data_IF_647713949599
#
_entry.id   IF_647713949599
#
_cell.length_a   1.000
_cell.length_b   1.000
_cell.length_c   1.000
_cell.angle_alpha   90.00
_cell.angle_beta   90.00
_cell.angle_gamma   90.00
#
_symmetry.space_group_name_H-M   'P 1'
#
loop_
_entity.id
_entity.type
_entity.pdbx_description
1 polymer ?
#
# COMPACT_ATOMS: atom_id res chain seq x y z
N UNK A 1 14.98 21.29 -9.19
CA UNK A 1 13.60 20.76 -8.87
C UNK A 1 13.94 19.22 -7.72
N UNK A 2 13.80 20.25 -6.55
CA UNK A 2 13.34 19.34 -5.51
C UNK A 2 12.57 18.15 -5.22
N UNK A 3 12.54 17.48 -5.93
CA UNK A 3 11.68 15.93 -5.45
C UNK A 3 11.21 15.57 -3.83
N UNK A 4 9.87 15.88 -3.45
CA UNK A 4 9.20 16.13 -2.60
C UNK A 4 9.40 14.30 -1.88
N UNK A 5 9.65 14.29 -0.83
CA UNK A 5 9.50 12.81 0.62
C UNK A 5 9.43 11.57 -0.82
N UNK A 6 10.11 10.69 -0.56
CA UNK A 6 9.33 9.65 -1.01
C UNK A 6 8.84 8.32 0.13
N UNK A 7 7.07 8.31 -0.33
CA UNK A 7 6.50 8.05 0.76
C UNK A 7 6.70 6.10 0.27
N UNK A 8 7.28 4.91 1.35
CA UNK A 8 7.59 4.07 0.89
C UNK A 8 6.76 2.91 1.70
N UNK A 9 5.78 2.46 1.33
CA UNK A 9 5.22 1.00 2.50
C UNK A 9 5.85 -0.41 1.54
N UNK A 10 6.17 -1.25 2.10
CA UNK A 10 6.32 -2.40 1.78
C UNK A 10 5.49 -3.01 3.11
N UNK A 11 4.55 -4.38 2.26
CA UNK A 11 3.85 -5.23 3.55
C UNK A 11 4.16 -6.66 3.16
N UNK A 12 4.88 -7.41 3.78
CA UNK A 12 5.20 -8.78 4.40
C UNK A 12 3.97 -9.72 4.55
N UNK A 13 3.50 -10.52 3.72
CA UNK A 13 2.63 -11.40 4.58
C UNK A 13 3.25 -12.88 4.97
N UNK A 14 3.25 -13.15 5.60
CA UNK A 14 4.17 -14.71 6.57
C UNK A 14 3.46 -15.38 6.72
N UNK A 15 3.08 -16.89 5.69
CA UNK A 15 2.11 -17.74 5.79
C UNK A 15 3.04 -19.15 6.71
N UNK A 16 2.87 -19.64 7.75
CA UNK A 16 3.00 -20.66 7.94
C UNK A 16 2.15 -21.95 7.83
N UNK A 17 2.22 -22.99 7.44
CA UNK A 17 1.40 -24.22 7.41
C UNK A 17 2.43 -25.10 7.46
N UNK A 18 1.85 -26.07 7.77
CA UNK A 18 2.39 -27.50 8.18
C UNK A 18 1.77 -28.31 6.89
N UNK A 19 2.41 -28.38 6.01
CA UNK A 19 2.13 -29.41 4.98
C UNK A 19 3.45 -30.89 4.99
N UNK A 20 1.89 -32.02 4.88
CA UNK A 20 3.25 -33.45 4.12
C UNK A 20 2.99 -33.50 3.00
N UNK A 21 4.27 -34.16 2.58
CA UNK A 21 5.04 -34.29 1.59
C UNK A 21 4.24 -34.91 0.51
N UNK A 22 5.46 -34.39 -0.83
CA UNK A 22 5.25 -34.89 -2.31
C UNK A 22 6.38 -33.96 -3.28
N UNK A 23 6.87 -35.41 -3.80
CA UNK A 23 7.79 -34.60 -4.76
C UNK A 23 8.11 -33.46 -5.96
N UNK A 24 9.01 -33.23 -5.83
CA UNK A 24 9.47 -31.99 -7.18
C UNK A 24 9.18 -32.12 -8.77
N UNK A 25 8.99 -31.15 -9.13
CA UNK A 25 9.07 -31.72 -10.79
C UNK A 25 9.77 -30.14 -11.47
N UNK A 26 10.88 -30.23 -11.77
CA UNK A 26 11.53 -29.18 -12.53
C UNK A 26 11.33 -27.77 -12.78
N UNK A 27 12.21 -27.33 -12.46
CA UNK A 27 12.80 -26.03 -12.89
C UNK A 27 12.23 -24.76 -14.08
N UNK A 28 11.45 -23.67 -13.62
CA UNK A 28 11.08 -22.53 -14.65
C UNK A 28 11.53 -21.29 -13.49
N UNK A 29 12.59 -21.00 -14.67
CA UNK A 29 12.88 -19.80 -14.29
C UNK A 29 12.00 -18.27 -14.55
N UNK A 30 11.18 -18.00 -13.10
CA UNK A 30 10.04 -17.20 -13.24
C UNK A 30 10.13 -15.79 -13.90
N UNK A 31 9.44 -15.46 -15.06
CA UNK A 31 10.09 -14.34 -15.75
C UNK A 31 9.28 -12.97 -14.76
N UNK A 32 10.20 -11.91 -14.87
CA UNK A 32 9.56 -10.58 -14.04
C UNK A 32 8.02 -10.32 -14.50
N UNK A 33 7.13 -10.41 -13.16
CA UNK A 33 6.02 -10.33 -13.33
C UNK A 33 5.74 -9.05 -13.65
N UNK A 34 5.02 -8.27 -14.64
CA UNK A 34 4.92 -7.22 -15.22
C UNK A 34 3.98 -6.95 -15.28
N UNK A 35 3.40 -5.82 -14.32
CA UNK A 35 1.78 -4.89 -14.57
C UNK A 35 1.80 -4.21 -16.19
N UNK A 36 2.90 -4.59 -16.86
CA UNK A 36 3.06 -3.98 -18.61
C UNK A 36 1.86 -4.65 -19.13
N UNK A 37 1.24 -3.86 -19.74
CA UNK A 37 -0.08 -4.59 -20.73
C UNK A 37 -1.87 -4.37 -19.80
N UNK A 38 -1.49 -3.56 -18.56
CA UNK A 38 -2.93 -3.18 -18.19
C UNK A 38 -3.22 -2.56 -18.48
N UNK A 39 -4.84 -2.42 -19.46
CA UNK A 39 -5.21 -1.41 -19.99
C UNK A 39 -5.78 0.15 -18.98
N UNK A 40 -5.27 0.87 -19.23
CA UNK A 40 -5.62 1.81 -18.62
C UNK A 40 -7.05 1.86 -18.32
N UNK A 41 -7.57 2.20 -16.98
CA UNK A 41 -8.46 2.44 -16.45
C UNK A 41 -9.08 3.46 -15.61
N UNK A 42 -9.72 4.70 -15.89
CA UNK A 42 -9.72 5.87 -15.70
C UNK A 42 -10.30 6.12 -13.61
N UNK A 43 -10.80 5.12 -13.39
CA UNK A 43 -10.94 5.09 -11.85
C UNK A 43 -11.58 3.85 -12.06
N UNK A 44 -11.62 3.11 -10.54
CA UNK A 44 -12.30 2.25 -9.85
C UNK A 44 -14.08 2.02 -9.98
N UNK A 45 -14.44 0.75 -9.66
CA UNK A 45 -15.65 0.90 -9.88
C UNK A 45 -16.36 1.39 -8.28
N UNK A 46 -17.91 2.00 -8.25
CA UNK A 46 -18.21 2.59 -7.19
C UNK A 46 -17.74 1.63 -6.22
N UNK A 47 -18.11 0.12 -6.64
CA UNK A 47 -17.95 -0.97 -5.28
C UNK A 47 -16.57 -0.96 -4.95
N UNK A 48 -15.99 -0.89 -5.34
CA UNK A 48 -14.14 -1.15 -5.11
C UNK A 48 -14.23 -0.15 -4.71
N UNK A 49 -14.33 1.55 -4.95
CA UNK A 49 -14.12 2.97 -3.75
C UNK A 49 -14.68 2.53 -2.76
N UNK A 50 -15.89 2.09 -2.74
CA UNK A 50 -16.82 1.78 -1.49
C UNK A 50 -15.72 0.85 0.07
N UNK A 51 -15.41 -0.62 -1.43
CA UNK A 51 -14.46 -1.33 -0.35
C UNK A 51 -13.53 -0.59 0.17
N UNK A 52 -12.45 -0.51 -1.27
CA UNK A 52 -11.26 -0.19 -0.42
C UNK A 52 -11.36 1.21 0.32
N UNK A 53 -12.01 1.98 0.17
CA UNK A 53 -12.56 3.39 1.25
C UNK A 53 -12.56 3.04 2.61
N UNK A 54 -13.64 1.92 3.16
CA UNK A 54 -13.83 1.59 4.19
C UNK A 54 -12.61 0.78 4.44
N UNK A 55 -11.99 -0.03 3.69
CA UNK A 55 -10.63 -1.31 4.25
C UNK A 55 -9.73 0.00 4.82
N UNK A 56 -9.55 1.11 4.00
CA UNK A 56 -8.49 1.84 4.30
C UNK A 56 -8.63 2.82 5.62
N UNK A 57 -9.88 3.06 5.77
CA UNK A 57 -10.41 4.02 6.77
C UNK A 57 -10.29 3.06 8.08
N UNK A 58 -10.97 1.72 8.10
CA UNK A 58 -10.86 0.62 9.26
C UNK A 58 -9.23 0.52 9.70
N UNK A 59 -8.12 0.38 8.70
CA UNK A 59 -7.44 -0.50 9.17
C UNK A 59 -6.35 1.03 9.87
N UNK A 60 -6.90 2.22 9.52
CA UNK A 60 -5.96 3.48 10.21
C UNK A 60 -6.84 3.48 11.26
N UNK A 61 -8.19 3.47 11.79
CA UNK A 61 -8.72 3.44 13.12
C UNK A 61 -8.09 2.87 14.07
N UNK A 62 -7.87 1.07 13.64
CA UNK A 62 -7.21 -0.43 14.10
C UNK A 62 -6.02 0.33 14.62
N UNK A 63 -5.43 0.71 13.64
CA UNK A 63 -3.62 0.83 13.92
C UNK A 63 -3.28 2.06 14.51
N UNK A 64 -3.99 3.04 14.78
CA UNK A 64 -3.51 4.26 15.39
C UNK A 64 -3.27 4.08 16.26
N UNK A 65 -2.58 4.83 16.81
CA UNK A 65 -1.38 4.47 18.41
C UNK A 65 -1.49 6.32 18.86
N UNK A 66 -2.18 6.51 19.96
CA UNK A 66 -2.66 7.65 21.11
C UNK A 66 -0.81 8.14 21.14
N UNK A 67 -1.00 9.59 20.77
CA UNK A 67 0.56 10.14 21.04
C UNK A 67 1.91 9.56 20.31
N UNK A 68 1.46 8.90 18.96
CA UNK A 68 2.67 8.59 18.02
C UNK A 68 2.27 8.95 16.56
N UNK A 69 3.44 8.44 16.12
CA UNK A 69 3.46 8.77 14.47
C UNK A 69 3.18 7.29 14.05
N UNK A 70 2.02 7.52 12.90
CA UNK A 70 1.52 6.66 12.46
C UNK A 70 1.98 6.46 10.75
N UNK A 71 2.61 5.77 9.84
CA UNK A 71 2.29 5.50 8.56
C UNK A 71 1.83 4.25 8.04
N UNK A 72 0.98 4.77 7.08
CA UNK A 72 0.18 3.27 6.54
C UNK A 72 0.14 3.40 5.07
N UNK A 73 0.30 2.48 4.61
CA UNK A 73 -0.03 2.25 2.91
C UNK A 73 -1.23 1.35 2.61
N UNK A 74 -2.68 1.63 2.79
CA UNK A 74 -3.83 0.85 2.73
C UNK A 74 -3.92 0.67 1.83
N UNK A 75 -3.17 0.88 0.35
CA UNK A 75 -3.03 0.02 -1.00
C UNK A 75 -2.38 -0.72 -0.82
N UNK A 76 -1.44 -0.85 -0.53
CA UNK A 76 -0.35 -2.23 -0.07
C UNK A 76 -0.54 -2.94 0.87
N UNK A 77 -1.44 -2.83 1.97
CA UNK A 77 -1.99 -3.76 2.60
C UNK A 77 -3.36 -4.10 1.92
N UNK A 78 -3.97 -3.95 1.59
CA UNK A 78 -5.45 -4.29 0.83
C UNK A 78 -4.90 -5.34 -0.75
N UNK A 79 -3.86 -4.65 -1.09
CA UNK A 79 -3.08 -5.55 -2.43
C UNK A 79 -2.91 -7.21 -1.95
N UNK A 80 -2.05 -6.79 -0.41
CA UNK A 80 -1.43 -8.54 0.05
C UNK A 80 -2.70 -8.97 0.95
N UNK A 81 -3.67 -8.30 1.44
CA UNK A 81 -4.70 -9.66 1.62
C UNK A 81 -5.27 -10.29 0.51
N UNK A 82 -5.78 -9.37 -0.64
CA UNK A 82 -6.12 -9.67 -1.84
C UNK A 82 -5.43 -11.00 -2.20
N UNK A 83 -4.01 -10.73 -2.84
CA UNK A 83 -3.52 -11.88 -3.42
C UNK A 83 -3.38 -13.06 -2.27
N UNK A 84 -3.57 -13.09 -0.85
CA UNK A 84 -3.66 -13.93 -0.28
C UNK A 84 -5.42 -14.95 -0.15
N UNK A 85 -6.05 -13.83 -0.54
CA UNK A 85 -7.38 -14.13 -0.53
C UNK A 85 -7.49 -15.27 -2.19
N UNK A 86 -6.75 -15.05 -2.94
CA UNK A 86 -6.54 -15.89 -3.86
C UNK A 86 -6.46 -17.49 -3.29
N UNK A 87 -5.55 -17.61 -2.46
CA UNK A 87 -5.51 -19.08 -1.63
C UNK A 87 -6.49 -19.25 -0.27
N UNK A 88 -7.31 -18.79 -0.42
CA UNK A 88 -7.83 -19.27 0.66
C UNK A 88 -9.55 -19.88 0.12
N UNK A 89 -10.18 -20.40 1.38
CA UNK A 89 -11.05 -21.09 0.69
C UNK A 89 -12.17 -21.61 2.09
N UNK A 90 -13.61 -21.65 1.67
CA UNK A 90 -14.44 -21.65 2.42
C UNK A 90 -14.80 -20.57 4.05
N UNK A 91 -15.14 -20.28 5.39
CA UNK A 91 -14.85 -19.51 5.87
C UNK A 91 -13.96 -18.50 6.22
N UNK A 92 -12.49 -18.68 5.35
CA UNK A 92 -11.51 -17.61 5.62
C UNK A 92 -11.55 -17.20 4.22
N UNK A 93 -11.76 -17.60 3.16
CA UNK A 93 -12.40 -16.57 1.73
C UNK A 93 -13.22 -15.73 2.27
N UNK A 94 -14.54 -16.22 2.90
CA UNK A 94 -15.43 -14.99 3.13
C UNK A 94 -14.98 -14.20 4.08
N UNK A 95 -14.48 -14.68 5.36
CA UNK A 95 -14.28 -12.89 5.87
C UNK A 95 -12.80 -12.54 5.65
N UNK A 96 -11.83 -12.96 4.90
CA UNK A 96 -11.46 -12.08 4.01
C UNK A 96 -12.41 -10.85 2.83
N UNK A 97 -12.80 -11.48 2.37
CA UNK A 97 -13.49 -10.57 1.29
C UNK A 97 -14.53 -9.54 1.71
N UNK A 98 -15.18 -10.03 3.11
CA UNK A 98 -15.78 -9.07 4.33
C UNK A 98 -14.81 -7.76 4.33
N UNK A 99 -13.79 -8.26 5.10
CA UNK A 99 -12.82 -7.22 5.50
C UNK A 99 -12.61 -6.21 4.54
N UNK A 100 -12.22 -6.57 3.05
CA UNK A 100 -12.09 -6.02 2.02
C UNK A 100 -13.16 -5.54 1.34
N UNK A 101 -14.62 -5.86 1.64
CA UNK A 101 -15.74 -4.91 1.56
C UNK A 101 -16.14 -5.35 -0.45
N UNK A 102 -15.68 -6.64 -0.86
CA UNK A 102 -15.88 -7.72 -1.82
C UNK A 102 -16.76 -8.63 -2.11
N UNK A 103 -17.49 -8.49 -2.85
CA UNK A 103 -18.65 -8.88 -2.73
C UNK A 103 -18.04 -10.58 -2.90
N UNK A 104 -17.57 -10.86 -4.16
CA UNK A 104 -16.71 -11.93 -4.38
C UNK A 104 -15.60 -11.94 -4.68
N UNK A 105 -14.50 -13.41 -4.88
CA UNK A 105 -13.15 -13.24 -5.38
C UNK A 105 -13.14 -12.40 -6.98
N UNK A 106 -13.99 -12.68 -8.15
CA UNK A 106 -13.68 -11.89 -8.85
C UNK A 106 -13.80 -10.77 -9.17
N UNK A 107 -14.80 -10.37 -8.01
CA UNK A 107 -15.05 -8.69 -8.38
C UNK A 107 -13.59 -8.08 -7.57
N UNK A 108 -13.66 -8.52 -6.31
CA UNK A 108 -11.97 -8.50 -5.05
C UNK A 108 -10.91 -8.10 -6.37
N UNK A 109 -10.69 -9.19 -7.50
CA UNK A 109 -9.84 -9.23 -8.43
C UNK A 109 -9.82 -8.02 -9.44
N UNK A 110 -10.73 -7.91 -9.73
CA UNK A 110 -11.11 -6.97 -11.15
C UNK A 110 -10.40 -5.36 -10.13
N UNK A 111 -10.62 -5.26 -9.25
CA UNK A 111 -10.87 -4.09 -8.14
C UNK A 111 -9.12 -3.89 -7.94
N UNK A 112 -8.66 -4.56 -7.39
CA UNK A 112 -7.12 -4.68 -7.35
C UNK A 112 -6.81 -4.21 -8.46
N UNK A 113 -6.61 -4.94 -9.84
CA UNK A 113 -6.19 -4.72 -10.93
C UNK A 113 -6.59 -3.34 -11.55
N UNK A 114 -7.40 -2.68 -11.18
CA UNK A 114 -7.99 -1.67 -11.39
C UNK A 114 -7.28 -0.94 -10.63
N UNK A 115 -7.35 -1.07 -9.51
CA UNK A 115 -6.52 -0.06 -8.19
C UNK A 115 -4.85 0.12 -9.14
N UNK A 116 -4.62 -0.64 -9.38
CA UNK A 116 -3.21 -1.23 -9.54
C UNK A 116 -2.52 -0.11 -10.63
N UNK A 117 -3.75 -0.06 -12.01
CA UNK A 117 -3.74 0.58 -13.04
C UNK A 117 -3.69 1.97 -12.59
N UNK A 118 -4.90 2.27 -12.09
CA UNK A 118 -4.96 3.93 -11.25
C UNK A 118 -3.59 4.29 -10.82
N UNK A 119 -3.05 3.55 -10.21
CA UNK A 119 -1.81 4.48 -9.40
C UNK A 119 -0.72 4.09 -10.62
N UNK A 120 -0.39 3.09 -11.18
CA UNK A 120 0.91 3.13 -12.26
C UNK A 120 0.43 3.85 -13.27
N UNK A 121 -0.71 4.21 -13.90
CA UNK A 121 -1.08 5.05 -14.58
C UNK A 121 -0.98 6.46 -14.80
N UNK A 122 -0.24 6.72 -13.76
CA UNK A 122 -0.18 8.43 -13.19
C UNK A 122 1.00 8.58 -14.48
N UNK A 123 0.67 9.66 -15.11
CA UNK A 123 1.33 10.46 -16.53
C UNK A 123 2.84 10.73 -16.10
N UNK A 124 2.85 11.23 -14.67
CA UNK A 124 4.07 11.64 -14.29
C UNK A 124 5.31 10.44 -14.02
N UNK A 125 4.74 8.94 -13.50
CA UNK A 125 5.20 8.21 -13.25
C UNK A 125 5.60 8.24 -11.81
N UNK A 126 4.94 8.42 -10.93
CA UNK A 126 4.61 8.99 -9.38
C UNK A 126 4.95 8.00 -8.67
N UNK A 127 4.10 7.06 -9.11
CA UNK A 127 3.97 5.43 -8.39
C UNK A 127 4.76 4.30 -9.00
N UNK A 128 5.41 3.58 -8.33
CA UNK A 128 5.91 2.26 -8.50
C UNK A 128 5.42 1.41 -7.21
N UNK A 129 4.73 0.38 -8.12
CA UNK A 129 4.04 -0.75 -7.16
C UNK A 129 4.53 -1.87 -7.91
N UNK A 130 5.24 -2.89 -7.29
CA UNK A 130 5.54 -4.47 -7.40
C UNK A 130 4.87 -5.52 -6.62
N UNK A 131 4.75 -6.50 -7.08
CA UNK A 131 4.09 -7.84 -6.23
C UNK A 131 5.09 -9.01 -6.42
N UNK A 132 5.51 -9.21 -5.14
CA UNK A 132 6.22 -10.75 -5.83
C UNK A 132 5.55 -12.31 -4.41
N UNK A 133 5.84 -13.20 -4.97
CA UNK A 133 5.32 -14.53 -3.97
C UNK A 133 6.88 -15.07 -3.93
N UNK A 134 7.79 -14.94 -3.07
CA UNK A 134 8.34 -16.06 -2.61
C UNK A 134 7.68 -17.52 -2.25
N UNK A 135 8.12 -18.54 -2.69
CA UNK A 135 7.85 -19.78 -2.31
C UNK A 135 8.72 -20.61 -1.74
N UNK A 136 8.70 -21.33 -0.66
CA UNK A 136 9.79 -22.10 0.09
C UNK A 136 9.85 -23.71 -0.82
N UNK A 137 10.65 -23.67 -1.53
CA UNK A 137 10.69 -24.96 -2.28
C UNK A 137 10.09 -26.67 -2.22
N UNK A 138 9.99 -26.52 -0.51
CA UNK A 138 9.53 -27.44 0.45
C UNK A 138 7.81 -27.74 0.09
N UNK A 139 7.61 -26.28 -0.05
CA UNK A 139 6.00 -26.20 -0.44
C UNK A 139 5.62 -26.21 -2.28
N UNK A 140 6.74 -26.55 -2.59
CA UNK A 140 5.80 -26.14 -3.91
C UNK A 140 4.42 -26.95 -4.63
N UNK A 141 4.65 -28.58 -4.53
CA UNK A 141 4.01 -29.40 -4.37
C UNK A 141 2.41 -28.96 -3.95
N UNK A 142 2.64 -28.40 -2.42
CA UNK A 142 1.09 -28.01 -2.04
C UNK A 142 0.60 -26.50 -3.04
N UNK A 143 1.05 -26.10 -3.54
CA UNK A 143 0.96 -24.45 -4.26
C UNK A 143 -0.20 -24.70 -5.32
N UNK A 144 -1.26 -24.32 -5.41
CA UNK A 144 -2.52 -24.88 -6.45
C UNK A 144 -1.90 -24.56 -7.97
N UNK A 145 -1.55 -24.33 -8.80
CA UNK A 145 -1.59 -23.34 -10.40
C UNK A 145 -2.55 -22.40 -10.17
N UNK A 146 -3.67 -22.46 -10.22
CA UNK A 146 -4.32 -21.56 -10.00
C UNK A 146 -4.66 -20.38 -9.18
N UNK A 147 -3.86 -20.34 -8.00
CA UNK A 147 -3.70 -19.29 -6.87
C UNK A 147 -2.52 -18.59 -7.74
N UNK A 148 -1.25 -19.32 -8.03
CA UNK A 148 -0.12 -18.40 -9.29
C UNK A 148 -0.51 -17.67 -11.13
N UNK A 149 -1.54 -18.27 -11.16
CA UNK A 149 -2.07 -18.15 -12.46
C UNK A 149 -3.00 -16.90 -11.36
N UNK A 150 -3.87 -16.26 -10.87
CA UNK A 150 -4.74 -15.07 -10.65
C UNK A 150 -3.91 -14.57 -9.84
N UNK A 151 -2.21 -14.78 -9.12
CA UNK A 151 -1.62 -13.46 -8.44
C UNK A 151 -1.03 -13.01 -9.91
N UNK A 152 -0.49 -13.87 -10.82
CA UNK A 152 0.40 -13.37 -11.93
C UNK A 152 -0.69 -12.46 -13.09
N UNK A 153 -2.39 -12.98 -13.21
CA UNK A 153 -2.95 -12.09 -13.87
C UNK A 153 -3.39 -10.54 -13.27
N UNK A 154 -3.65 -11.01 -12.31
CA UNK A 154 -4.62 -9.44 -11.54
C UNK A 154 -3.57 -8.99 -10.61
N UNK A 155 -2.33 -9.13 -9.81
CA UNK A 155 -1.51 -8.49 -9.34
C UNK A 155 -0.24 -8.17 -9.97
N UNK A 156 -0.01 -9.15 -10.91
CA UNK A 156 1.45 -8.68 -11.90
C UNK A 156 2.26 -9.36 -10.60
N UNK A 157 1.98 -10.32 -10.37
CA UNK A 157 3.01 -10.91 -8.85
C UNK A 157 3.80 -11.99 -9.78
N UNK A 158 5.06 -11.49 -9.33
CA UNK A 158 6.18 -12.74 -9.84
C UNK A 158 6.31 -13.43 -8.63
N UNK A 159 6.33 -15.16 -9.03
CA UNK A 159 6.52 -16.34 -8.32
C UNK A 159 7.59 -16.50 -8.58
N UNK A 160 8.32 -16.79 -7.73
CA UNK A 160 9.94 -17.15 -6.98
C UNK A 160 10.22 -17.92 -6.25
N UNK A 161 10.48 -19.74 -6.69
CA UNK A 161 10.86 -20.84 -5.94
C UNK A 161 12.08 -20.98 -5.72
N UNK A 162 12.23 -20.90 -4.35
CA UNK A 162 13.65 -20.84 -3.22
C UNK A 162 13.62 -21.72 -2.58
N UNK A 163 14.97 -21.86 -2.08
CA UNK A 163 15.01 -22.40 -0.66
C UNK A 163 15.29 -21.57 0.56
N UNK A 164 14.13 -21.50 1.52
CA UNK A 164 13.80 -20.80 2.57
C UNK A 164 15.48 -20.90 3.49
N UNK A 165 16.03 -21.42 3.21
CA UNK A 165 17.67 -21.83 3.70
C UNK A 165 18.40 -20.13 4.00
N UNK A 166 20.14 -20.44 4.64
CA UNK A 166 20.77 -19.22 4.45
C UNK A 166 20.54 -18.54 3.03
N UNK A 167 20.17 -17.02 2.92
CA UNK A 167 20.31 -16.01 1.89
C UNK A 167 19.02 -15.48 1.77
N UNK A 168 17.93 -15.76 1.60
CA UNK A 168 16.92 -15.98 1.64
C UNK A 168 16.31 -14.36 1.80
N UNK A 169 16.55 -13.96 3.13
CA UNK A 169 16.39 -12.34 3.46
C UNK A 169 17.06 -11.85 2.92
N UNK A 170 18.10 -11.83 2.85
CA UNK A 170 19.02 -11.18 1.59
C UNK A 170 18.36 -10.70 0.26
N UNK A 171 18.20 -11.95 -0.11
CA UNK A 171 17.29 -11.60 -1.65
C UNK A 171 15.85 -11.22 -1.74
N UNK A 172 15.56 -11.31 -0.47
CA UNK A 172 14.10 -10.35 -0.60
C UNK A 172 14.09 -9.03 -0.35
N UNK A 173 15.19 -8.73 0.10
CA UNK A 173 15.45 -7.24 0.53
C UNK A 173 16.03 -6.58 -0.42
N UNK A 174 16.89 -7.26 -1.16
CA UNK A 174 17.21 -6.85 -2.30
C UNK A 174 16.46 -6.36 -2.96
N UNK A 175 15.33 -7.63 -3.18
CA UNK A 175 14.33 -6.83 -4.56
C UNK A 175 13.31 -5.87 -3.79
N UNK A 176 12.80 -5.53 -2.42
CA UNK A 176 12.62 -4.66 -2.23
C UNK A 176 13.34 -3.48 -2.17
N UNK A 177 14.55 -3.61 -1.91
CA UNK A 177 15.41 -1.97 -2.50
C UNK A 177 15.54 -2.14 -3.57
N UNK A 178 15.59 -2.76 -4.97
CA UNK A 178 15.18 -2.35 -6.16
C UNK A 178 13.98 -1.93 -6.55
N UNK A 179 12.72 -2.52 -5.97
CA UNK A 179 11.96 -1.97 -6.47
C UNK A 179 11.35 -0.58 -5.42
N UNK A 180 11.28 -0.34 -4.48
CA UNK A 180 11.47 1.10 -3.91
C UNK A 180 12.81 2.35 -3.91
N UNK A 181 13.60 1.89 -5.11
CA UNK A 181 14.62 2.84 -5.57
C UNK A 181 15.90 2.83 -4.46
N UNK A 182 15.84 2.01 -3.57
CA UNK A 182 17.25 2.04 -2.41
C UNK A 182 15.96 2.69 -1.27
N UNK A 183 14.75 3.30 -1.28
CA UNK A 183 14.32 3.29 -0.16
C UNK A 183 14.37 2.72 1.01
N UNK A 184 13.62 1.72 1.24
CA UNK A 184 13.64 0.70 1.89
C UNK A 184 14.93 -0.49 1.43
N UNK A 185 16.03 -0.20 2.67
CA UNK A 185 17.11 -1.72 2.20
C UNK A 185 16.81 -2.78 2.56
N UNK A 186 15.84 -2.90 4.11
CA UNK A 186 15.48 -4.10 4.21
C UNK A 186 14.29 -4.28 5.05
N UNK A 187 13.48 -5.16 4.49
CA UNK A 187 11.98 -5.31 5.60
C UNK A 187 12.19 -6.24 6.48
N UNK A 188 12.44 -7.88 5.97
CA UNK A 188 13.20 -9.01 6.83
C UNK A 188 14.49 -8.87 7.98
N UNK A 189 14.34 -9.01 8.93
CA UNK A 189 15.11 -9.26 9.05
C UNK A 189 15.61 -10.77 9.60
N UNK A 190 14.92 -11.49 9.60
CA UNK A 190 14.82 -12.82 9.84
C UNK A 190 13.41 -13.75 9.12
N UNK A 191 13.39 -14.88 8.68
CA UNK A 191 12.62 -15.48 7.73
C UNK A 191 12.93 -17.00 7.85
N UNK A 192 11.88 -17.74 9.02
CA UNK A 192 12.35 -19.33 9.03
C UNK A 192 11.92 -20.13 8.24
N UNK A 193 12.60 -21.10 8.03
CA UNK A 193 12.71 -22.37 6.94
C UNK A 193 11.70 -22.78 7.13
N UNK A 194 10.71 -22.83 7.73
CA UNK A 194 8.91 -23.67 7.96
C UNK A 194 8.33 -22.76 7.04
N UNK A 195 8.60 -21.86 7.02
CA UNK A 195 7.24 -20.46 6.48
C UNK A 195 6.98 -21.13 5.32
N UNK A 196 5.99 -21.18 5.01
CA UNK A 196 5.01 -22.20 3.40
C UNK A 196 5.90 -20.77 1.89
N UNK A 197 5.62 -19.54 2.51
CA UNK A 197 5.42 -18.55 1.32
C UNK A 197 5.83 -17.57 2.15
N UNK A 198 6.07 -16.04 1.34
CA UNK A 198 6.16 -14.80 1.64
C UNK A 198 5.62 -14.27 0.37
N UNK A 199 4.37 -13.39 0.95
CA UNK A 199 4.30 -12.26 -0.22
C UNK A 199 4.59 -10.67 0.03
N UNK A 200 5.24 -10.35 -1.07
CA UNK A 200 6.17 -8.83 -0.54
C UNK A 200 4.70 -7.85 -2.08
N UNK A 201 4.15 -6.93 -1.41
CA UNK A 201 3.87 -5.93 -1.94
C UNK A 201 4.86 -4.28 -1.37
N UNK A 202 5.03 -3.75 -2.62
CA UNK A 202 5.59 -2.44 -2.63
C UNK A 202 5.32 -1.35 -2.97
N UNK A 203 5.14 -0.10 -2.34
CA UNK A 203 4.43 1.05 -3.09
C UNK A 203 5.59 1.87 -3.11
N UNK A 204 5.82 2.90 -4.26
CA UNK A 204 6.87 3.95 -3.82
C UNK A 204 5.86 5.01 -4.57
N UNK A 205 6.10 6.03 -3.96
CA UNK A 205 5.59 7.36 -4.16
C UNK A 205 6.33 8.47 -4.42
N UNK A 206 6.74 9.23 -5.34
CA UNK A 206 7.37 10.36 -5.51
C UNK A 206 6.97 11.47 -6.03
N UNK A 207 6.48 12.47 -5.97
CA UNK A 207 5.32 13.53 -6.96
C UNK A 207 6.32 15.04 -6.38
N UNK A 208 6.35 15.71 -7.43
CA UNK A 208 6.40 17.39 -7.67
C UNK A 208 4.95 17.91 -7.31
N UNK A 209 5.01 19.35 -5.97
CA UNK A 209 3.96 20.25 -5.93
C UNK A 209 3.44 20.77 -7.32
N UNK A 210 2.68 20.65 -7.23
CA UNK A 210 1.80 21.53 -8.55
C UNK A 210 2.14 23.32 -8.49
N UNK A 211 2.06 23.03 -7.11
CA UNK A 211 2.84 24.69 -6.94
C UNK A 211 4.22 24.41 -6.01
N UNK A 212 5.17 24.75 -6.57
CA UNK A 212 6.51 24.28 -5.42
C UNK A 212 6.80 25.08 -4.42
N UNK A 213 6.84 25.30 -3.11
CA UNK A 213 6.91 25.87 -2.04
C UNK A 213 8.64 26.23 -2.26
N UNK A 214 8.61 28.14 -1.81
CA UNK A 214 10.04 28.53 -2.13
C UNK A 214 11.29 28.22 -0.78
N UNK A 215 12.20 27.69 -1.33
CA UNK A 215 12.80 27.30 -0.04
C UNK A 215 13.30 28.56 0.87
N UNK A 216 13.21 29.63 0.41
CA UNK A 216 13.47 31.12 1.07
C UNK A 216 12.40 31.50 2.27
N UNK A 217 10.63 31.12 2.03
CA UNK A 217 9.91 31.29 2.96
C UNK A 217 9.85 29.93 4.25
N UNK A 218 10.70 28.80 4.12
CA UNK A 218 10.98 28.55 5.35
C UNK A 218 11.33 29.07 6.47
N UNK A 219 10.53 28.85 6.94
CA UNK A 219 11.21 29.68 8.66
C UNK A 219 11.24 28.48 9.93
N UNK A 220 11.78 28.67 11.17
CA UNK A 220 11.08 28.45 12.46
C UNK A 220 9.93 28.46 13.12
N UNK A 221 9.29 27.51 12.54
CA UNK A 221 8.07 27.80 13.34
C UNK A 221 7.70 26.25 14.44
N UNK A 222 6.65 26.87 15.67
CA UNK A 222 6.30 26.00 16.57
C UNK A 222 5.65 24.83 16.13
N UNK A 223 5.80 23.87 16.24
CA UNK A 223 5.35 22.64 16.38
C UNK A 223 4.96 21.51 17.89
N UNK A 224 3.48 21.76 18.11
CA UNK A 224 2.81 21.66 18.97
C UNK A 224 2.66 19.76 19.46
N UNK A 225 3.76 19.06 19.61
CA UNK A 225 4.09 17.86 19.46
C UNK A 225 3.25 16.94 21.34
N UNK A 226 2.99 15.89 21.48
CA UNK A 226 2.17 15.04 22.86
C UNK A 226 3.19 14.84 23.88
N UNK A 227 4.81 15.13 23.57
CA UNK A 227 6.02 15.38 24.10
C UNK A 227 6.19 17.21 24.40
N UNK A 228 5.62 17.42 23.68
CA UNK A 228 5.74 19.40 23.96
C UNK A 228 6.07 20.04 22.65
N UNK A 229 6.46 21.45 22.69
CA UNK A 229 6.37 22.18 21.36
C UNK A 229 7.75 21.35 21.26
N UNK A 230 8.07 21.62 19.66
CA UNK A 230 9.50 21.38 19.19
C UNK A 230 9.35 22.84 18.01
N UNK A 231 11.12 23.38 17.86
CA UNK A 231 10.64 24.15 17.44
C UNK A 231 11.57 23.12 15.59
N UNK A 232 10.62 23.48 13.88
CA UNK A 232 10.38 22.51 13.45
C UNK A 232 10.97 24.08 12.04
N UNK A 233 11.23 23.66 11.11
CA UNK A 233 11.75 24.05 9.95
C UNK A 233 10.39 24.36 8.83
N UNK A 234 9.35 24.91 9.07
CA UNK A 234 8.18 25.19 8.61
C UNK A 234 7.90 26.09 7.00
N UNK A 235 7.73 24.74 6.08
CA UNK A 235 7.21 25.57 4.83
C UNK A 235 6.18 26.51 4.91
N UNK A 236 6.20 27.76 4.15
CA UNK A 236 4.88 28.73 3.92
C UNK A 236 5.00 28.71 2.49
N UNK A 237 3.63 29.06 2.44
CA UNK A 237 2.91 29.69 0.85
C UNK A 237 1.40 30.03 1.14
N UNK A 238 1.26 30.94 0.20
CA UNK A 238 -0.25 31.54 -0.26
C UNK A 238 -0.66 30.95 -1.29
N UNK A 239 -1.91 30.43 -1.22
CA UNK A 239 -2.90 30.07 -2.52
C UNK A 239 -3.68 31.02 -2.53
N UNK A 240 -3.92 31.69 -3.76
CA UNK A 240 -5.16 32.38 -4.15
C UNK A 240 -6.25 31.47 -4.14
N UNK A 241 -6.08 30.30 -5.02
CA UNK A 241 -7.25 29.41 -5.09
C UNK A 241 -7.31 27.91 -4.73
N UNK A 242 -6.51 27.82 -3.20
CA UNK A 242 -6.34 26.70 -2.16
C UNK A 242 -7.73 26.27 -2.16
N UNK A 243 -8.34 25.17 -2.19
CA UNK A 243 -9.41 23.97 -1.55
C UNK A 243 -8.95 23.96 -0.58
N UNK A 244 -10.29 24.72 0.30
CA UNK A 244 -10.47 24.51 1.95
C UNK A 244 -12.02 23.89 2.14
N UNK A 245 -11.35 23.50 3.14
CA UNK A 245 -12.64 23.30 4.22
C UNK A 245 -12.62 23.51 5.70
N UNK A 246 -13.89 23.52 6.30
CA UNK A 246 -13.36 23.88 7.36
C UNK A 246 -15.14 23.58 8.13
N UNK A 247 -15.20 22.46 9.50
CA UNK A 247 -16.46 22.63 10.49
C UNK A 247 -15.90 22.88 11.58
N UNK A 248 -17.31 22.10 12.51
CA UNK A 248 -17.42 22.35 14.05
C UNK A 248 -15.99 21.40 14.60
N UNK A 249 -15.64 20.35 13.65
CA UNK A 249 -14.67 19.63 14.29
C UNK A 249 -13.00 19.04 13.51
N UNK A 250 -12.73 19.97 11.93
CA UNK A 250 -12.20 19.52 11.38
C UNK A 250 -11.64 21.26 10.19
N UNK A 251 -10.20 21.31 10.27
CA UNK A 251 -10.04 21.86 8.95
C UNK A 251 -8.81 21.24 8.18
N UNK A 252 -9.24 21.27 7.00
CA UNK A 252 -8.75 20.61 6.25
C UNK A 252 -8.36 21.39 4.59
N UNK A 253 -7.27 20.96 4.15
CA UNK A 253 -7.08 21.50 2.65
C UNK A 253 -6.01 20.42 1.71
N UNK A 254 -6.44 20.49 0.59
CA UNK A 254 -5.96 19.92 -0.30
C UNK A 254 -4.51 20.59 -1.16
N UNK A 255 -3.53 20.06 -0.72
CA UNK A 255 -2.35 20.37 -2.14
C UNK A 255 -2.02 19.68 -3.27
N UNK A 256 -2.13 19.79 -4.31
CA UNK A 256 -2.34 18.99 -5.37
C UNK A 256 -0.82 18.85 -6.07
N UNK A 257 -0.83 17.87 -6.95
CA UNK A 257 1.17 17.58 -7.22
C UNK A 257 0.67 17.78 -8.82
N UNK A 258 1.65 18.05 -9.63
CA UNK A 258 1.45 18.77 -11.11
C UNK A 258 1.14 17.61 -12.21
N UNK A 259 0.49 16.74 -11.41
CA UNK A 259 -0.17 15.69 -12.17
C UNK A 259 -1.78 15.80 -12.81
N UNK A 260 -1.97 16.52 -12.21
CA UNK A 260 -3.23 16.88 -11.86
C UNK A 260 -4.34 16.37 -11.56
N UNK A 261 -4.22 14.67 -11.33
CA UNK A 261 -5.08 13.48 -10.28
C UNK A 261 -4.81 13.58 -8.40
N UNK A 262 -3.55 13.72 -8.36
CA UNK A 262 -3.21 13.18 -6.95
C UNK A 262 -2.54 14.67 -6.28
N UNK A 263 -3.28 14.59 -5.25
CA UNK A 263 -3.12 15.49 -4.03
C UNK A 263 -3.00 15.06 -2.42
N UNK A 264 -2.10 16.02 -1.82
CA UNK A 264 -2.04 15.52 0.02
C UNK A 264 -3.34 16.14 0.26
N UNK A 265 -4.28 15.51 1.57
CA UNK A 265 -4.69 16.33 2.08
C UNK A 265 -4.42 16.44 3.04
N UNK A 266 -4.70 17.66 3.86
CA UNK A 266 -4.51 17.93 5.14
C UNK A 266 -5.53 17.87 5.61
N UNK A 267 -5.56 17.01 7.25
CA UNK A 267 -6.61 17.60 7.72
C UNK A 267 -6.20 17.82 9.31
N UNK A 268 -6.49 19.23 9.74
CA UNK A 268 -6.32 19.51 11.12
C UNK A 268 -7.29 19.20 12.38
N UNK A 269 -7.74 18.72 12.97
CA UNK A 269 -8.91 18.33 13.94
C UNK A 269 -8.73 19.66 14.74
N UNK A 270 -10.15 19.75 15.24
CA UNK A 270 -10.65 21.06 16.26
C UNK A 270 -10.09 20.49 17.61
N UNK A 271 -9.93 18.90 17.72
CA UNK A 271 -10.49 18.04 19.29
C UNK A 271 -9.30 17.00 19.13
N UNK A 272 -9.51 16.25 19.58
CA UNK A 272 -8.33 14.94 20.20
C UNK A 272 -8.40 13.94 18.86
N UNK A 273 -7.55 13.76 18.57
CA UNK A 273 -6.65 13.22 17.43
C UNK A 273 -7.63 11.82 17.11
N UNK A 274 -7.54 11.16 18.22
CA UNK A 274 -7.64 9.87 17.94
C UNK A 274 -9.72 10.16 18.44
N UNK A 275 -10.27 10.66 18.80
CA UNK A 275 -11.66 10.66 18.67
C UNK A 275 -11.80 11.60 17.47
N UNK A 276 -11.72 12.17 16.97
CA UNK A 276 -11.90 12.48 15.31
C UNK A 276 -11.66 11.36 14.23
N UNK A 277 -10.87 10.88 14.29
CA UNK A 277 -10.38 9.71 13.35
C UNK A 277 -11.31 8.65 13.97
N UNK A 278 -11.89 8.39 14.88
CA UNK A 278 -12.75 7.18 15.30
C UNK A 278 -13.74 7.48 14.67
N UNK A 279 -14.20 8.79 14.67
CA UNK A 279 -15.91 9.00 14.45
C UNK A 279 -15.92 9.36 12.55
N UNK A 280 -14.54 9.17 11.84
CA UNK A 280 -14.68 9.04 10.46
C UNK A 280 -15.40 7.83 9.86
N UNK A 281 -16.28 8.45 9.04
CA UNK A 281 -17.02 7.10 7.85
C UNK A 281 -16.18 7.85 6.36
N UNK A 282 -16.45 6.71 5.89
CA UNK A 282 -15.89 7.07 3.87
C UNK A 282 -16.35 7.82 3.28
N UNK A 283 -17.48 8.26 3.68
CA UNK A 283 -18.47 9.74 3.48
C UNK A 283 -17.69 11.23 3.81
N UNK A 284 -17.47 10.90 4.98
CA UNK A 284 -16.97 12.34 5.69
C UNK A 284 -15.92 12.47 5.07
N UNK A 285 -15.21 11.36 4.75
CA UNK A 285 -13.86 11.60 4.25
C UNK A 285 -13.77 11.53 2.67
N UNK A 286 -15.08 11.26 2.08
CA UNK A 286 -15.14 11.92 0.54
C UNK A 286 -15.61 13.38 0.60
N UNK A 287 -15.86 13.75 1.68
CA UNK A 287 -16.10 15.66 2.16
C UNK A 287 -15.06 16.14 2.09
N UNK A 288 -13.67 16.02 2.34
CA UNK A 288 -12.92 16.25 3.17
C UNK A 288 -11.91 16.07 1.96
N UNK A 289 -11.62 14.92 0.84
CA UNK A 289 -11.29 14.72 -0.17
C UNK A 289 -11.68 15.68 -1.63
#
# INVERSE_FOLDING_TARGET
>A
MKRIGAFVCAAALLLGLTACGGEPSSEQTPERGSLSGLEPVAALSDAGKAGYSSFALRLMQETAEEGENNLLSPASAYLALAMTANGADGNTRRQMLDVLGAADLGALNTDCRDLQSVLVGNPNGYFRLANSLWINQKAASSIRPAFLEANREYFGAAARLEDFGAGIVEKINRWVSDNTAGRIDALLDALGQDNFMVLVNTLLFEGTWAETFQPEATSGGTFHAAGGDKTLPMMHQTRSNAVWYEDGTVQATRLPFDDGRTALLLALPKGELHEWLASLTPASLGTLA
#
